data_IF_361706939622
#
_entry.id   IF_361706939622
#
_cell.length_a   1.000
_cell.length_b   1.000
_cell.length_c   1.000
_cell.angle_alpha   90.00
_cell.angle_beta   90.00
_cell.angle_gamma   90.00
#
_symmetry.space_group_name_H-M   'P 1'
#
loop_
_entity.id
_entity.type
_entity.pdbx_description
1 polymer ?
#
# COMPACT_ATOMS: atom_id res chain seq x y z
N UNK A 1 -7.16 12.58 -7.53
CA UNK A 1 -6.36 11.64 -6.56
C UNK A 1 -7.64 11.80 -5.49
N UNK A 2 -7.83 10.83 -4.89
CA UNK A 2 -8.55 11.09 -3.50
C UNK A 2 -7.93 11.64 -2.59
N UNK A 3 -9.05 12.45 -1.64
CA UNK A 3 -8.69 13.38 -0.99
C UNK A 3 -8.24 12.90 0.51
N UNK A 4 -6.93 13.14 0.96
CA UNK A 4 -6.21 12.77 1.76
C UNK A 4 -5.15 11.99 1.34
N UNK A 5 -5.25 11.09 0.32
CA UNK A 5 -4.38 9.69 -0.04
C UNK A 5 -2.95 10.44 -0.70
N UNK A 6 -1.63 10.39 0.04
CA UNK A 6 -0.58 10.90 -0.33
C UNK A 6 0.26 9.48 -1.05
N UNK A 7 1.12 9.80 -1.74
CA UNK A 7 1.86 9.23 -2.82
C UNK A 7 3.71 9.55 -2.57
N UNK A 8 4.22 8.82 -1.88
CA UNK A 8 5.59 9.38 -2.14
C UNK A 8 6.10 7.74 -2.94
N UNK A 9 6.93 8.53 -3.97
CA UNK A 9 8.02 7.42 -5.19
C UNK A 9 8.80 7.84 -4.52
N UNK A 10 9.12 6.50 -4.50
CA UNK A 10 10.62 6.22 -3.79
C UNK A 10 11.90 5.93 -4.52
N UNK A 11 12.97 7.14 -3.63
CA UNK A 11 14.50 7.49 -4.65
C UNK A 11 15.42 5.43 -4.42
N UNK A 12 15.42 4.79 -5.39
CA UNK A 12 16.43 3.88 -5.27
C UNK A 12 17.90 4.45 -5.49
N UNK A 13 18.56 3.97 -4.42
CA UNK A 13 19.52 4.18 -4.27
C UNK A 13 20.57 3.20 -4.41
N UNK A 14 21.64 2.87 -5.45
CA UNK A 14 22.07 1.52 -5.88
C UNK A 14 23.58 1.75 -4.95
N UNK A 15 23.69 0.40 -4.90
CA UNK A 15 25.33 0.71 -3.46
C UNK A 15 26.35 0.34 -4.73
N UNK A 16 27.34 1.52 -4.44
CA UNK A 16 28.54 2.01 -4.76
C UNK A 16 29.68 0.72 -4.48
N UNK A 17 30.44 0.33 -5.38
CA UNK A 17 31.91 -0.52 -4.84
C UNK A 17 32.50 0.38 -4.01
N UNK A 18 33.53 0.21 -3.13
CA UNK A 18 34.34 0.76 -2.06
C UNK A 18 35.12 -0.05 -1.75
N UNK A 19 36.84 0.67 -2.30
CA UNK A 19 38.02 -0.16 -2.20
C UNK A 19 37.66 -1.50 -3.18
N UNK A 20 38.17 -2.26 -2.80
CA UNK A 20 38.02 -4.17 -3.53
C UNK A 20 37.22 -4.76 -3.93
N UNK A 21 35.94 -3.99 -3.29
CA UNK A 21 35.00 -4.95 -3.57
C UNK A 21 34.97 -5.13 -5.12
N UNK A 22 34.08 -6.48 -5.47
CA UNK A 22 33.78 -6.22 -6.57
C UNK A 22 32.28 -7.42 -6.55
N UNK A 23 30.89 -6.22 -6.60
CA UNK A 23 29.83 -6.35 -6.79
C UNK A 23 29.37 -6.72 -8.05
N UNK A 24 29.68 -8.22 -8.32
CA UNK A 24 28.86 -9.03 -9.45
C UNK A 24 27.47 -7.98 -9.56
N UNK A 25 26.49 -7.81 -8.27
CA UNK A 25 25.12 -7.26 -8.63
C UNK A 25 25.05 -6.38 -7.66
N UNK A 26 25.41 -5.10 -7.81
CA UNK A 26 25.25 -4.20 -6.71
C UNK A 26 23.67 -4.10 -6.23
N UNK A 27 23.77 -3.83 -4.95
CA UNK A 27 21.98 -3.78 -4.42
C UNK A 27 21.90 -2.14 -4.29
N UNK A 28 21.09 -2.47 -3.35
CA UNK A 28 20.23 -0.73 -3.16
C UNK A 28 19.72 -0.29 -1.88
N UNK A 29 19.53 0.71 -1.60
CA UNK A 29 18.73 1.48 -0.37
C UNK A 29 17.66 2.01 -1.14
N UNK A 30 16.67 2.23 0.06
CA UNK A 30 15.46 2.84 -0.27
C UNK A 30 14.75 3.38 1.15
N UNK A 31 15.05 5.21 0.82
CA UNK A 31 14.20 5.50 2.54
C UNK A 31 12.80 5.15 2.51
N UNK A 32 11.84 3.82 3.15
CA UNK A 32 10.57 4.08 2.51
C UNK A 32 9.75 4.95 3.58
N UNK A 33 9.75 5.01 4.64
CA UNK A 33 9.43 6.03 5.78
C UNK A 33 10.12 6.97 7.06
N UNK A 34 10.43 8.69 6.89
CA UNK A 34 11.04 8.99 7.46
C UNK A 34 10.02 9.52 8.68
N UNK A 35 10.69 10.12 9.74
CA UNK A 35 9.71 11.06 10.98
C UNK A 35 9.91 12.54 10.32
N UNK A 36 10.87 12.71 9.55
CA UNK A 36 10.46 14.01 9.38
C UNK A 36 9.48 14.29 7.73
N UNK A 37 9.42 12.97 7.48
CA UNK A 37 8.27 13.54 6.46
C UNK A 37 6.70 13.57 6.47
N UNK A 38 6.48 13.59 8.10
CA UNK A 38 5.38 13.13 8.64
C UNK A 38 3.89 12.58 7.50
N UNK A 39 4.46 11.52 7.01
CA UNK A 39 4.44 10.75 6.57
C UNK A 39 2.53 9.75 7.21
N UNK A 40 2.83 9.74 8.64
CA UNK A 40 2.54 8.82 9.69
C UNK A 40 2.47 10.16 10.71
N UNK A 41 1.18 10.12 11.26
CA UNK A 41 0.73 10.81 12.15
C UNK A 41 1.06 10.52 13.60
N UNK A 42 1.54 9.09 14.04
CA UNK A 42 2.16 8.65 14.87
C UNK A 42 2.56 7.00 13.96
N UNK A 43 3.46 6.33 14.93
CA UNK A 43 3.64 4.89 14.50
C UNK A 43 3.21 3.82 15.53
N UNK A 44 2.34 3.05 15.13
CA UNK A 44 1.30 2.05 15.37
C UNK A 44 1.93 0.83 15.31
N UNK A 45 1.71 -0.02 14.33
CA UNK A 45 2.40 -1.06 13.98
C UNK A 45 3.02 -1.00 12.50
N UNK A 46 3.93 -2.02 12.35
CA UNK A 46 4.77 -2.79 11.39
C UNK A 46 3.92 -4.17 10.79
N UNK A 47 3.59 -4.58 9.87
CA UNK A 47 3.21 -6.00 9.30
C UNK A 47 3.19 -6.30 7.89
N UNK A 48 4.30 -7.75 7.79
CA UNK A 48 4.44 -8.22 6.71
C UNK A 48 3.83 -9.29 6.26
N UNK A 49 3.54 -9.18 4.80
CA UNK A 49 2.37 -9.64 4.34
C UNK A 49 3.17 -10.47 2.90
N UNK A 50 3.10 -12.04 2.07
CA UNK A 50 3.23 -12.63 1.18
C UNK A 50 2.05 -12.39 0.23
N UNK A 51 1.65 -12.42 -0.88
CA UNK A 51 0.43 -12.81 -1.35
C UNK A 51 0.66 -13.18 -2.64
N UNK A 52 0.31 -14.40 -3.12
CA UNK A 52 0.68 -14.95 -4.36
C UNK A 52 -0.35 -14.69 -5.81
N UNK A 53 0.39 -15.01 -6.63
CA UNK A 53 -0.77 -14.18 -8.10
C UNK A 53 -1.77 -15.20 -8.18
N UNK A 54 -2.73 -14.46 -8.80
CA UNK A 54 -4.38 -14.60 -8.78
C UNK A 54 -4.92 -14.35 -7.29
N UNK A 55 -4.54 -14.45 -6.72
CA UNK A 55 -4.73 -13.53 -5.26
C UNK A 55 -5.77 -11.64 -5.18
N UNK A 56 -7.18 -11.87 -5.21
CA UNK A 56 -7.34 -10.69 -5.04
C UNK A 56 -7.57 -10.19 -3.71
N UNK A 57 -6.75 -9.48 -2.90
CA UNK A 57 -7.26 -8.69 -1.03
C UNK A 57 -7.77 -7.62 -1.08
N UNK A 58 -9.54 -7.96 -1.28
CA UNK A 58 -10.09 -6.47 -1.11
C UNK A 58 -11.07 -7.13 -0.65
N UNK A 59 -12.23 -5.95 0.01
CA UNK A 59 -11.57 -4.92 0.05
C UNK A 59 -11.76 -4.44 1.68
N UNK A 60 -10.61 -3.87 2.03
CA UNK A 60 -10.56 -3.60 3.42
C UNK A 60 -10.87 -2.03 3.90
N UNK A 61 -10.81 -1.29 4.82
CA UNK A 61 -11.42 0.03 5.39
C UNK A 61 -11.18 -0.67 7.24
N UNK A 62 -10.30 0.95 7.61
CA UNK A 62 -10.28 0.96 9.00
C UNK A 62 -11.04 2.46 9.53
N UNK A 63 -11.53 2.13 10.42
CA UNK A 63 -11.98 3.42 11.26
C UNK A 63 -11.57 4.49 11.48
N UNK A 64 -10.70 4.24 12.27
CA UNK A 64 -9.69 5.04 13.06
C UNK A 64 -8.11 4.91 12.57
N UNK A 65 -7.68 3.89 12.09
CA UNK A 65 -5.98 3.97 11.60
C UNK A 65 -6.33 4.28 9.94
N UNK A 66 -4.97 5.26 9.62
CA UNK A 66 -3.96 5.42 8.36
C UNK A 66 -3.51 3.91 8.49
N UNK A 67 -3.34 3.38 7.21
CA UNK A 67 -2.77 2.57 6.47
C UNK A 67 -1.32 3.16 5.81
N UNK A 68 -0.06 2.31 5.77
CA UNK A 68 0.16 2.68 4.85
C UNK A 68 1.99 1.96 3.82
N UNK A 69 1.07 1.78 2.67
CA UNK A 69 1.32 0.35 2.13
C UNK A 69 3.32 0.92 1.39
N UNK A 70 3.75 -0.16 1.37
CA UNK A 70 5.13 -0.32 0.58
C UNK A 70 5.39 -1.87 -0.02
N UNK A 71 5.54 -2.24 -1.31
CA UNK A 71 4.99 -3.44 -2.02
C UNK A 71 6.50 -3.22 -2.39
N UNK A 72 7.63 -4.56 -1.48
CA UNK A 72 8.94 -4.34 -1.44
C UNK A 72 9.52 -5.29 -2.83
N UNK A 73 9.08 -6.35 -2.74
CA UNK A 73 8.91 -7.18 -4.06
C UNK A 73 7.74 -6.98 -4.80
N UNK A 74 7.55 -7.82 -6.39
CA UNK A 74 6.86 -8.39 -7.02
C UNK A 74 5.93 -7.17 -7.59
N UNK A 75 5.07 -6.50 -8.15
CA UNK A 75 4.06 -5.45 -8.46
C UNK A 75 2.53 -6.11 -8.20
N UNK A 76 1.85 -4.75 -7.56
CA UNK A 76 0.64 -4.25 -7.43
C UNK A 76 -0.13 -3.67 -7.88
N UNK A 77 -1.58 -3.98 -8.20
CA UNK A 77 -2.29 -3.08 -8.39
C UNK A 77 -3.26 -2.67 -7.29
N UNK A 78 -2.82 -1.83 -6.81
CA UNK A 78 -3.79 -0.79 -5.58
C UNK A 78 -5.23 -0.34 -5.99
N UNK A 79 -6.29 -0.67 -5.23
CA UNK A 79 -7.72 -0.22 -5.70
C UNK A 79 -7.75 0.46 -4.29
N UNK A 80 -8.19 1.57 -4.36
CA UNK A 80 -8.76 2.56 -3.21
C UNK A 80 -10.34 3.06 -3.84
N UNK A 81 -11.08 3.00 -2.98
CA UNK A 81 -12.30 3.74 -3.08
C UNK A 81 -13.17 4.95 -1.46
N UNK A 82 -13.22 6.02 -2.43
CA UNK A 82 -13.51 6.94 -1.17
C UNK A 82 -15.19 7.22 -0.38
N UNK A 83 -15.33 5.89 0.43
CA UNK A 83 -16.61 6.21 0.74
C UNK A 83 -17.20 7.17 2.40
N UNK A 84 -16.35 8.00 2.57
CA UNK A 84 -16.54 9.45 3.84
C UNK A 84 -17.84 10.27 2.82
N UNK A 85 -18.64 10.34 3.37
CA UNK A 85 -19.51 11.36 2.94
C UNK A 85 -19.33 12.82 2.91
N UNK A 86 -18.86 12.64 3.68
CA UNK A 86 -18.18 14.55 3.68
C UNK A 86 -16.90 14.59 2.83
N UNK A 87 -16.35 13.95 2.06
CA UNK A 87 -15.32 14.32 1.73
C UNK A 87 -15.60 14.73 0.09
N UNK A 88 -14.81 15.83 -0.22
CA UNK A 88 -14.62 16.43 -1.75
C UNK A 88 -14.93 15.40 -2.85
N UNK A 89 -14.07 13.79 -2.71
CA UNK A 89 -14.27 12.54 -3.35
C UNK A 89 -14.70 11.43 -3.31
N UNK A 90 -15.91 12.27 -2.32
CA UNK A 90 -16.94 10.57 -2.27
C UNK A 90 -17.54 9.99 -3.73
N UNK A 91 -17.12 8.76 -3.64
CA UNK A 91 -17.70 7.85 -4.73
C UNK A 91 -16.66 7.55 -5.46
N UNK A 92 -15.51 8.34 -5.53
CA UNK A 92 -14.26 7.97 -6.62
C UNK A 92 -13.69 7.04 -6.25
N UNK A 93 -13.25 6.39 -7.54
CA UNK A 93 -12.01 5.13 -7.27
C UNK A 93 -10.95 5.32 -7.85
N UNK A 94 -9.73 5.30 -7.46
CA UNK A 94 -8.68 5.41 -7.99
C UNK A 94 -7.50 3.84 -7.20
N UNK A 95 -7.11 3.90 -9.24
CA UNK A 95 -5.74 2.81 -8.98
C UNK A 95 -4.48 3.21 -9.20
N UNK A 96 -3.40 2.50 -8.58
CA UNK A 96 -2.50 2.58 -7.99
C UNK A 96 -1.50 1.82 -8.34
N UNK A 97 -0.25 1.36 -9.38
CA UNK A 97 0.68 0.72 -9.56
C UNK A 97 2.15 0.39 -8.86
N UNK A 98 2.19 -0.19 -7.97
CA UNK A 98 3.09 -0.24 -6.82
C UNK A 98 4.31 -1.57 -6.64
N UNK A 99 5.12 -1.82 -6.21
CA UNK A 99 6.29 -2.67 -6.64
C UNK A 99 7.24 -2.48 -7.23
N UNK A 100 7.99 -3.67 -7.60
CA UNK A 100 9.27 -3.24 -8.14
C UNK A 100 8.91 -2.82 -9.42
N UNK A 101 10.14 -1.80 -9.67
CA UNK A 101 10.87 -1.08 -11.10
C UNK A 101 9.80 0.18 -10.74
N UNK A 102 8.36 0.38 -9.91
CA UNK A 102 8.00 1.50 -9.45
C UNK A 102 7.54 1.65 -7.91
N UNK A 103 8.37 1.48 -7.12
CA UNK A 103 8.75 1.91 -5.98
C UNK A 103 7.84 3.30 -5.34
N UNK A 104 7.19 2.91 -4.36
CA UNK A 104 5.97 3.88 -3.73
C UNK A 104 5.56 3.63 -2.23
N UNK A 105 5.37 4.72 -1.38
CA UNK A 105 4.60 4.17 -0.40
C UNK A 105 3.38 5.07 -0.53
N UNK A 106 2.20 4.37 -0.27
CA UNK A 106 0.57 5.06 -0.79
C UNK A 106 0.35 4.78 1.34
N UNK A 107 -0.04 6.58 1.57
CA UNK A 107 -0.57 6.50 2.87
C UNK A 107 -2.39 6.89 2.43
N UNK A 108 -2.96 5.30 2.62
CA UNK A 108 -4.57 5.51 2.88
C UNK A 108 -5.41 5.87 4.01
N UNK A 109 -5.73 6.98 3.97
CA UNK A 109 -6.87 7.91 5.08
C UNK A 109 -7.46 6.60 5.73
N UNK A 110 -8.16 6.45 6.92
CA UNK A 110 -8.78 6.19 7.83
C UNK A 110 -10.50 6.34 7.16
N UNK A 111 -11.13 5.34 6.88
CA UNK A 111 -12.43 5.92 5.94
C UNK A 111 -12.25 5.60 3.99
N UNK A 112 -11.04 5.14 4.09
CA UNK A 112 -10.59 5.00 2.53
C UNK A 112 -10.64 3.30 2.19
N UNK A 113 -11.93 2.73 1.77
CA UNK A 113 -11.43 1.52 1.45
C UNK A 113 -10.56 0.97 0.13
N UNK A 114 -9.65 -0.06 0.39
CA UNK A 114 -8.55 -0.37 -0.38
C UNK A 114 -8.49 -1.48 -0.75
N UNK A 115 -8.02 -2.49 -1.40
CA UNK A 115 -7.77 -3.76 -1.63
C UNK A 115 -6.46 -3.36 -2.82
N UNK A 116 -5.72 -5.24 -3.21
CA UNK A 116 -4.89 -5.03 -4.20
C UNK A 116 -4.91 -6.35 -4.80
N UNK A 117 -4.84 -6.22 -6.15
CA UNK A 117 -4.23 -7.89 -6.54
C UNK A 117 -2.95 -7.69 -7.19
N UNK A 118 -2.50 -8.77 -6.67
CA UNK A 118 -0.67 -9.27 -7.69
C UNK A 118 -0.38 -9.02 -9.18
N UNK A 119 0.12 -8.15 -9.51
CA UNK A 119 0.23 -8.42 -10.92
C UNK A 119 1.28 -9.25 -11.51
N UNK A 120 1.50 -9.70 -12.43
CA UNK A 120 2.81 -10.97 -13.22
C UNK A 120 2.55 -12.32 -12.53
N UNK A 121 3.80 -12.79 -12.32
CA UNK A 121 3.96 -14.06 -11.62
C UNK A 121 4.75 -14.22 -10.52
N UNK A 122 5.53 -13.55 -10.26
CA UNK A 122 6.27 -13.03 -8.98
C UNK A 122 4.44 -12.63 -7.58
N UNK A 123 5.32 -12.89 -6.13
CA UNK A 123 4.42 -12.83 -5.43
C UNK A 123 4.58 -11.19 -4.89
N UNK A 124 3.77 -11.07 -4.53
CA UNK A 124 4.13 -9.20 -3.87
C UNK A 124 4.17 -9.86 -2.14
N UNK A 125 5.17 -8.97 -2.22
CA UNK A 125 5.36 -8.92 -0.66
C UNK A 125 5.36 -7.01 0.22
N UNK A 126 4.87 -7.10 0.52
CA UNK A 126 3.85 -5.77 0.97
C UNK A 126 4.29 -5.56 2.13
N UNK A 127 4.71 -4.86 2.65
CA UNK A 127 4.55 -4.27 4.22
C UNK A 127 3.73 -2.93 4.58
N UNK A 128 2.45 -3.10 4.95
CA UNK A 128 1.53 -2.35 5.51
C UNK A 128 2.32 -1.61 6.85
N UNK A 129 2.50 -0.44 7.18
CA UNK A 129 2.64 0.27 8.42
C UNK A 129 1.01 0.69 8.89
N UNK A 130 0.78 0.96 10.03
CA UNK A 130 -0.04 1.35 10.45
C UNK A 130 0.09 2.04 11.67
N UNK A 131 -0.94 3.46 11.54
CA UNK A 131 -0.73 4.44 12.72
C UNK A 131 -1.52 4.04 14.13
N UNK A 132 -2.13 2.74 14.33
CA UNK A 132 -2.61 2.13 15.48
C UNK A 132 -2.22 0.74 15.61
N UNK A 133 -1.56 0.02 16.85
CA UNK A 133 -1.26 -1.10 16.95
C UNK A 133 -2.99 -2.16 16.78
N UNK A 134 -3.03 -3.41 16.41
CA UNK A 134 -3.89 -4.83 16.02
C UNK A 134 -4.64 -4.39 17.85
N UNK A 135 -6.03 -4.25 17.59
CA UNK A 135 -6.31 -4.81 19.25
C UNK A 135 -7.87 -5.71 19.10
N UNK A 136 -7.21 -7.25 19.28
CA UNK A 136 -8.23 -8.08 18.70
C UNK A 136 -9.54 -7.81 19.55
N UNK A 137 -9.64 -7.20 21.04
CA UNK A 137 -10.91 -7.11 21.50
C UNK A 137 -11.80 -6.09 21.39
N UNK A 138 -11.04 -5.11 20.20
CA UNK A 138 -12.04 -4.04 19.26
C UNK A 138 -11.27 -3.82 18.51
N UNK A 139 -11.55 -4.59 17.27
CA UNK A 139 -11.09 -4.90 15.37
C UNK A 139 -11.27 -3.30 15.04
N UNK A 140 -10.51 -2.83 14.28
CA UNK A 140 -10.60 -1.69 13.57
C UNK A 140 -10.97 -1.60 12.56
N UNK A 141 -10.75 -3.02 11.66
CA UNK A 141 -10.74 -3.43 10.56
C UNK A 141 -12.10 -3.50 10.33
N UNK A 142 -12.78 -2.87 8.78
CA UNK A 142 -13.88 -3.41 8.16
C UNK A 142 -13.57 -3.86 6.89
N UNK A 143 -14.98 -5.18 6.13
CA UNK A 143 -14.53 -5.73 5.18
C UNK A 143 -15.77 -5.31 4.36
N UNK A 144 -15.74 -5.32 2.84
CA UNK A 144 -16.17 -5.39 1.95
C UNK A 144 -16.04 -6.50 0.76
N UNK A 145 -17.11 -7.06 -0.10
CA UNK A 145 -16.65 -8.38 -1.18
C UNK A 145 -15.53 -7.72 -1.70
N UNK A 146 -15.04 -8.56 -2.36
CA UNK A 146 -14.05 -7.62 -3.45
C UNK A 146 -14.90 -7.16 -5.08
N UNK A 147 -16.18 -8.11 -5.37
CA UNK A 147 -16.57 -7.38 -6.37
C UNK A 147 -18.06 -6.54 -5.53
N UNK A 148 -17.75 -5.83 -4.88
CA UNK A 148 -19.12 -4.69 -4.33
C UNK A 148 -19.66 -3.99 -4.95
N UNK A 149 -20.78 -3.93 -5.18
CA UNK A 149 -21.55 -3.28 -6.35
C UNK A 149 -21.74 -1.81 -6.10
N UNK A 150 -20.50 -0.96 -5.10
CA UNK A 150 -20.92 0.20 -5.18
C UNK A 150 -19.52 0.64 -5.72
N UNK A 151 -18.50 -0.40 -5.77
CA UNK A 151 -17.34 0.28 -6.17
C UNK A 151 -17.36 0.11 -7.03
N UNK A 152 -17.82 -1.36 -7.57
CA UNK A 152 -17.96 -1.87 -8.85
C UNK A 152 -16.50 -1.59 -10.16
N UNK A 153 -15.44 -2.13 -8.88
CA UNK A 153 -14.45 -2.49 -9.74
C UNK A 153 -13.58 -3.83 -10.44
N UNK A 154 -13.86 -3.74 -12.08
CA UNK A 154 -14.08 -4.90 -12.57
C UNK A 154 -11.77 -5.15 -12.61
N UNK A 155 -11.80 -6.00 -11.96
CA UNK A 155 -10.02 -6.39 -11.33
C UNK A 155 -9.89 -7.97 -12.56
N UNK A 156 -10.79 -8.09 -13.55
CA UNK A 156 -10.26 -8.82 -14.78
C UNK A 156 -8.98 -8.23 -15.81
N UNK A 157 -9.72 -7.19 -15.87
CA UNK A 157 -9.40 -5.79 -17.15
C UNK A 157 -7.08 -5.83 -16.44
N UNK A 158 -6.80 -6.48 -15.78
CA UNK A 158 -5.60 -6.19 -15.50
C UNK A 158 -4.67 -7.57 -14.64
#
# INVERSE_FOLDING_TARGET
MIDGVKIKTLKVWPDQAQGREVLSRPGFLMEVIRDDEALLSRFGQSTFTVTYPGAIKAFHWHRQQDDVWFVADGQALVVLYDQREDSPTFGQTQTIRAGKDDYKVIVIPAGVVHGYKVLGHDPVLLFYHTTRAYNAGNPDEERLPYDDQKINFDWSKY
#
